data_IF_048382291147
#
_entry.id   IF_048382291147
#
_cell.length_a   1.000
_cell.length_b   1.000
_cell.length_c   1.000
_cell.angle_alpha   90.00
_cell.angle_beta   90.00
_cell.angle_gamma   90.00
#
_symmetry.space_group_name_H-M   'P 1'
#
loop_
_entity.id
_entity.type
_entity.pdbx_description
1 polymer ?
#
# COMPACT_ATOMS: atom_id res chain seq x y z
N UNK A 1 6.05 15.26 -7.47
CA UNK A 1 5.95 14.01 -7.78
C UNK A 1 5.14 13.45 -6.36
N UNK A 2 4.94 12.14 -6.54
CA UNK A 2 3.85 11.41 -5.68
C UNK A 2 4.71 10.14 -5.84
N UNK A 3 4.39 9.39 -4.37
CA UNK A 3 4.90 7.94 -4.18
C UNK A 3 3.61 7.09 -3.61
N UNK A 4 3.31 6.13 -3.19
CA UNK A 4 3.45 4.83 -2.18
C UNK A 4 3.75 3.66 -2.36
N UNK A 5 3.03 2.70 -1.43
CA UNK A 5 3.68 1.57 -1.07
C UNK A 5 2.14 0.38 -1.40
N UNK A 6 2.42 -0.42 -2.23
CA UNK A 6 1.88 -1.52 -2.14
C UNK A 6 2.82 -2.66 -1.28
N UNK A 7 2.11 -2.66 0.10
CA UNK A 7 2.44 -4.05 1.14
C UNK A 7 2.61 -5.24 0.51
N UNK A 8 3.10 -6.28 0.85
CA UNK A 8 2.60 -7.29 0.83
C UNK A 8 3.32 -8.47 2.11
N UNK A 9 2.48 -9.21 2.29
CA UNK A 9 3.29 -10.37 3.39
C UNK A 9 3.21 -12.14 2.71
N UNK A 10 3.32 -12.90 3.28
CA UNK A 10 3.52 -14.03 3.01
C UNK A 10 2.88 -15.04 4.56
N UNK A 11 1.82 -15.79 3.76
CA UNK A 11 0.84 -16.03 5.23
C UNK A 11 0.56 -17.74 4.27
N UNK A 12 0.66 -18.80 5.20
CA UNK A 12 0.36 -20.05 4.63
C UNK A 12 0.58 -20.54 3.43
N UNK A 13 2.17 -19.75 2.62
CA UNK A 13 3.00 -20.21 1.77
C UNK A 13 2.51 -19.27 0.67
N UNK A 14 1.61 -18.40 0.71
CA UNK A 14 1.00 -17.42 -0.25
C UNK A 14 1.37 -16.14 -0.02
N UNK A 15 1.89 -15.42 -1.60
CA UNK A 15 1.99 -13.91 -1.28
C UNK A 15 0.21 -13.33 -1.28
N UNK A 16 0.27 -12.27 -0.33
CA UNK A 16 -0.91 -11.23 -0.27
C UNK A 16 -0.52 -9.92 0.17
N UNK A 17 -1.11 -9.50 -0.99
CA UNK A 17 -0.52 -7.95 -1.22
C UNK A 17 -2.07 -6.90 -0.13
N UNK A 18 -2.01 -5.72 0.20
CA UNK A 18 -2.67 -4.88 0.96
C UNK A 18 -3.17 -4.03 -0.17
N UNK A 19 -4.31 -3.82 -0.09
CA UNK A 19 -4.75 -2.58 -0.69
C UNK A 19 -5.86 -1.77 0.54
N UNK A 20 -6.36 -0.53 -0.07
CA UNK A 20 -7.25 0.16 0.49
C UNK A 20 -8.98 0.18 0.08
N UNK A 21 -9.90 -0.18 0.02
CA UNK A 21 -10.77 0.52 -0.43
C UNK A 21 -12.00 1.84 0.23
N UNK A 22 -12.63 2.39 -0.39
CA UNK A 22 -13.18 3.31 0.23
C UNK A 22 -14.88 2.95 -0.05
N UNK A 23 -15.30 3.56 1.11
CA UNK A 23 -16.80 3.26 1.12
C UNK A 23 -17.89 4.26 0.59
N UNK A 24 -17.47 5.20 0.49
CA UNK A 24 -17.91 6.50 -0.20
C UNK A 24 -16.97 6.64 -1.85
N UNK A 25 -17.35 7.71 -2.00
CA UNK A 25 -17.00 8.61 -3.51
C UNK A 25 -16.45 7.99 -4.75
N UNK A 26 -15.53 8.72 -5.69
CA UNK A 26 -15.29 8.05 -6.70
C UNK A 26 -14.48 7.18 -6.95
N UNK A 27 -13.53 6.80 -5.82
CA UNK A 27 -13.26 5.47 -5.83
C UNK A 27 -13.61 4.12 -4.94
N UNK A 28 -14.74 4.27 -4.94
CA UNK A 28 -15.82 2.45 -4.41
C UNK A 28 -15.65 1.45 -5.36
N UNK A 29 -15.39 0.09 -4.84
CA UNK A 29 -15.22 -0.39 -5.70
C UNK A 29 -14.16 -1.01 -6.18
N UNK A 30 -12.85 -0.07 -6.59
CA UNK A 30 -11.39 0.18 -6.96
C UNK A 30 -10.57 -0.84 -5.59
N UNK A 31 -9.78 -1.49 -5.87
CA UNK A 31 -8.60 -1.52 -4.98
C UNK A 31 -7.54 -0.56 -5.75
N UNK A 32 -7.03 0.03 -4.15
CA UNK A 32 -6.17 1.20 -4.30
C UNK A 32 -4.80 1.07 -3.51
N UNK A 33 -4.08 1.77 -4.03
CA UNK A 33 -2.40 1.74 -2.88
C UNK A 33 -2.14 2.68 -1.91
N UNK A 34 -1.79 2.69 -1.04
CA UNK A 34 -1.18 3.48 0.13
C UNK A 34 -0.01 4.22 -0.34
N UNK A 35 -1.19 5.94 -0.80
CA UNK A 35 0.08 7.31 -1.37
C UNK A 35 -0.72 8.23 -1.67
N UNK A 36 0.13 9.42 -1.23
CA UNK A 36 -0.32 10.69 -2.19
C UNK A 36 1.11 11.65 -2.99
N UNK A 37 1.02 12.73 -2.49
CA UNK A 37 2.08 13.66 -3.35
C UNK A 37 3.01 13.98 -2.17
N UNK A 38 3.96 14.12 -2.80
CA UNK A 38 5.25 14.83 -1.82
C UNK A 38 5.06 15.72 -1.57
N UNK A 39 5.80 15.86 0.18
CA UNK A 39 5.85 17.52 0.44
C UNK A 39 6.77 18.18 -0.41
N UNK A 40 7.27 19.49 0.40
CA UNK A 40 8.65 20.15 -0.08
C UNK A 40 9.80 19.18 0.29
N UNK A 41 10.90 19.15 -0.63
CA UNK A 41 12.02 18.50 -0.23
C UNK A 41 11.65 16.94 0.00
N UNK A 42 10.51 16.31 0.24
CA UNK A 42 10.57 14.43 0.36
C UNK A 42 10.82 13.81 -1.00
N UNK A 43 11.92 13.08 -0.77
CA UNK A 43 11.95 11.84 -1.51
C UNK A 43 10.64 10.97 -1.61
N UNK A 44 10.74 10.07 -2.68
CA UNK A 44 10.11 9.10 -3.10
C UNK A 44 9.78 8.08 -2.11
N UNK A 45 10.65 7.39 -1.49
CA UNK A 45 10.54 6.53 -0.21
C UNK A 45 9.86 7.55 1.04
N UNK A 46 10.47 8.59 1.48
CA UNK A 46 9.93 9.29 2.46
C UNK A 46 8.38 9.65 2.05
N UNK A 47 8.23 9.99 1.31
CA UNK A 47 6.81 9.85 0.73
C UNK A 47 5.62 8.83 1.00
N UNK A 48 6.16 7.60 0.34
CA UNK A 48 5.55 6.46 0.37
C UNK A 48 5.10 5.83 1.61
N UNK A 49 6.49 5.83 3.02
CA UNK A 49 6.55 5.59 3.93
C UNK A 49 5.47 6.65 4.80
N UNK A 50 5.22 7.67 4.73
CA UNK A 50 4.71 8.91 5.61
C UNK A 50 3.10 8.50 5.29
N UNK A 51 2.72 8.36 3.75
CA UNK A 51 1.39 8.20 3.14
C UNK A 51 1.07 6.54 3.62
N UNK A 52 1.76 6.24 4.14
CA UNK A 52 1.11 4.17 4.04
C UNK A 52 0.96 4.75 5.73
N UNK A 53 1.82 5.32 6.47
CA UNK A 53 1.57 5.31 7.91
C UNK A 53 0.11 6.27 7.86
N UNK A 54 -0.15 7.33 7.49
CA UNK A 54 -1.29 8.33 7.54
C UNK A 54 -2.39 7.85 6.97
N UNK A 55 -2.06 7.00 6.02
CA UNK A 55 -3.52 6.17 4.94
C UNK A 55 -4.09 5.35 6.28
N UNK A 56 -3.06 4.69 6.74
CA UNK A 56 -3.86 3.41 7.62
C UNK A 56 -3.56 4.06 9.35
N UNK A 57 -4.36 5.42 9.76
CA UNK A 57 -4.53 6.14 10.88
C UNK A 57 -3.81 5.84 11.59
N UNK A 58 -2.45 5.30 11.46
CA UNK A 58 -1.28 4.61 12.42
C UNK A 58 -1.93 3.59 13.09
N UNK A 59 -2.77 2.88 12.59
CA UNK A 59 -3.33 1.61 13.33
C UNK A 59 -2.20 0.42 12.82
N UNK A 60 -1.96 0.41 11.54
CA UNK A 60 -1.02 -1.14 11.09
C UNK A 60 -0.12 -1.15 11.76
N UNK A 61 0.85 -0.09 12.73
CA UNK A 61 2.22 -0.58 13.57
C UNK A 61 1.40 -0.53 14.68
N UNK A 62 0.58 -0.17 15.29
CA UNK A 62 0.24 0.11 16.71
C UNK A 62 -0.44 -1.21 17.27
N UNK A 63 0.10 -1.15 18.67
CA UNK A 63 -0.46 -2.82 19.50
C UNK A 63 -1.76 -2.32 20.13
N UNK A 64 -2.14 -1.30 20.34
CA UNK A 64 -3.86 -1.16 20.11
C UNK A 64 -4.21 0.13 19.45
N UNK A 65 -5.52 -1.05 18.66
CA UNK A 65 -5.94 -0.20 17.45
C UNK A 65 -7.08 0.83 17.90
N UNK A 66 -7.38 0.63 19.30
CA UNK A 66 -8.60 1.49 19.37
C UNK A 66 -8.11 2.94 20.07
N UNK A 67 -7.39 2.78 20.08
CA UNK A 67 -6.68 4.31 20.56
C UNK A 67 -5.43 5.28 19.72
N UNK A 68 -5.51 4.34 18.61
CA UNK A 68 -4.39 4.83 17.35
C UNK A 68 -4.61 5.68 17.10
N UNK A 69 -4.38 6.97 16.94
CA UNK A 69 -4.48 8.26 16.27
C UNK A 69 -3.51 9.01 15.20
N UNK A 70 -3.87 9.56 14.43
CA UNK A 70 -2.73 10.26 13.39
C UNK A 70 -2.69 11.61 13.96
N UNK A 71 -1.37 11.48 14.82
CA UNK A 71 -0.77 12.73 14.81
C UNK A 71 0.75 12.75 14.63
N UNK A 72 1.23 14.12 14.19
CA UNK A 72 2.32 13.90 14.21
C UNK A 72 3.85 13.21 14.41
N UNK A 73 3.33 13.28 16.00
CA UNK A 73 4.17 12.11 16.72
C UNK A 73 3.92 10.81 16.74
N UNK A 74 2.80 10.32 16.66
CA UNK A 74 2.39 8.78 15.74
C UNK A 74 2.99 8.36 14.66
N UNK A 75 2.76 9.42 13.55
CA UNK A 75 3.52 9.46 12.43
C UNK A 75 5.32 9.11 12.94
N UNK A 76 5.78 10.00 13.19
CA UNK A 76 7.16 9.69 13.38
C UNK A 76 7.75 8.89 14.17
N UNK A 77 6.89 8.09 15.06
CA UNK A 77 7.14 7.36 15.79
C UNK A 77 6.97 5.46 15.23
N UNK A 78 6.58 5.80 14.12
CA UNK A 78 6.39 4.77 12.84
C UNK A 78 6.99 4.83 12.06
N UNK A 79 8.15 5.89 11.25
CA UNK A 79 8.57 5.85 10.45
C UNK A 79 9.75 4.96 9.93
N UNK A 80 10.50 4.87 11.74
CA UNK A 80 11.82 4.03 11.51
C UNK A 80 10.84 2.50 10.91
N UNK A 81 9.96 2.44 11.72
CA UNK A 81 9.75 0.77 11.47
C UNK A 81 9.48 0.47 10.34
N UNK A 82 8.64 1.67 9.69
CA UNK A 82 8.29 0.93 8.18
C UNK A 82 9.53 1.25 7.29
N UNK A 83 10.50 2.60 7.49
CA UNK A 83 11.59 2.47 6.91
C UNK A 83 12.39 1.49 6.94
N UNK A 84 12.64 0.38 7.76
CA UNK A 84 13.62 -0.82 8.10
C UNK A 84 13.38 -1.80 7.14
N UNK A 85 11.69 -2.01 6.92
CA UNK A 85 10.85 -2.87 6.25
C UNK A 85 11.66 -2.46 4.74
N UNK A 86 11.12 -1.49 4.47
CA UNK A 86 11.55 -0.68 3.14
C UNK A 86 12.83 -1.05 2.56
N UNK A 87 13.92 -1.29 3.95
CA UNK A 87 15.25 -1.25 3.30
C UNK A 87 15.53 -2.52 3.38
N UNK A 88 15.30 -3.50 4.15
CA UNK A 88 15.07 -4.92 4.29
C UNK A 88 14.82 -5.42 2.63
N UNK A 89 13.93 -5.07 2.25
CA UNK A 89 12.50 -5.60 1.14
C UNK A 89 14.16 -4.96 -0.02
N UNK A 90 13.87 -3.56 -0.48
CA UNK A 90 14.74 -3.26 -1.66
C UNK A 90 16.49 -3.24 -1.48
N UNK A 91 17.18 -3.85 -0.42
CA UNK A 91 18.50 -4.24 -0.45
C UNK A 91 18.37 -5.72 -0.92
N UNK A 92 17.43 -6.59 -0.56
CA UNK A 92 17.30 -7.83 -1.14
C UNK A 92 16.90 -7.55 -2.91
N UNK A 93 16.14 -6.82 -2.83
CA UNK A 93 15.20 -7.02 -4.33
C UNK A 93 14.88 -5.19 -4.67
N UNK A 94 15.69 -4.37 -5.09
CA UNK A 94 15.70 -2.81 -5.67
C UNK A 94 14.89 -2.78 -6.87
N UNK A 95 14.51 -3.78 -7.70
CA UNK A 95 13.49 -3.54 -8.30
C UNK A 95 12.20 -3.72 -8.33
N UNK A 96 12.00 -4.00 -6.88
CA UNK A 96 10.28 -4.15 -6.38
C UNK A 96 9.61 -3.01 -6.79
N UNK A 97 9.87 -2.19 -7.32
CA UNK A 97 8.83 -0.86 -7.37
C UNK A 97 8.53 -0.69 -8.72
N UNK A 98 7.48 0.18 -8.76
CA UNK A 98 7.26 0.34 -10.38
C UNK A 98 6.78 2.43 -10.43
N UNK A 99 7.43 2.78 -12.10
CA UNK A 99 7.05 3.96 -12.35
C UNK A 99 5.46 4.10 -12.62
N UNK A 100 4.65 4.93 -12.51
CA UNK A 100 3.09 5.10 -13.04
C UNK A 100 3.55 5.61 -14.45
N UNK A 101 2.51 5.27 -15.22
CA UNK A 101 2.99 5.44 -16.83
C UNK A 101 2.36 7.13 -16.38
N UNK A 102 3.76 8.24 -17.16
CA UNK A 102 3.66 9.31 -17.15
C UNK A 102 2.03 9.96 -17.81
N UNK A 103 1.45 9.27 -18.95
CA UNK A 103 1.05 9.76 -20.08
C UNK A 103 1.22 11.44 -20.60
N UNK A 104 0.50 11.62 -20.99
CA UNK A 104 0.47 12.66 -22.36
C UNK A 104 0.23 13.96 -21.48
N UNK A 105 0.33 14.09 -20.34
CA UNK A 105 0.31 15.59 -19.59
C UNK A 105 1.46 16.53 -19.31
N UNK A 106 1.49 17.70 -19.70
CA UNK A 106 2.72 18.50 -19.48
C UNK A 106 2.22 18.90 -17.97
N UNK A 107 2.99 19.47 -17.14
CA UNK A 107 4.25 18.43 -16.69
C UNK A 107 3.53 16.88 -16.84
N UNK A 108 4.46 15.84 -17.08
CA UNK A 108 4.42 14.14 -16.85
C UNK A 108 4.07 13.60 -15.53
N UNK A 109 3.04 12.88 -15.54
CA UNK A 109 2.86 11.99 -14.08
C UNK A 109 4.15 11.39 -13.12
N UNK A 110 4.42 12.21 -12.45
CA UNK A 110 5.96 11.63 -11.66
C UNK A 110 5.29 11.11 -10.87
N UNK A 111 5.23 9.62 -10.51
CA UNK A 111 5.03 8.71 -9.41
C UNK A 111 5.62 7.43 -9.34
N UNK A 112 5.94 7.23 -8.47
CA UNK A 112 6.43 5.35 -7.76
C UNK A 112 5.73 4.99 -6.65
N UNK A 113 5.36 3.70 -7.01
CA UNK A 113 4.75 2.62 -6.06
C UNK A 113 6.10 1.98 -5.35
N UNK A 114 5.92 1.53 -4.75
CA UNK A 114 7.36 0.44 -3.62
C UNK A 114 6.56 -0.66 -3.53
N UNK A 115 6.87 -2.08 -3.57
CA UNK A 115 6.44 -3.23 -3.01
C UNK A 115 6.90 -4.05 -1.51
N UNK A 116 6.77 -3.30 -0.64
CA UNK A 116 7.00 -3.89 0.88
C UNK A 116 6.62 -4.76 1.40
N UNK A 117 7.13 -5.55 1.78
CA UNK A 117 7.55 -6.87 3.09
C UNK A 117 6.68 -6.44 3.97
N UNK A 118 5.81 -6.28 4.54
CA UNK A 118 5.29 -6.52 6.22
C UNK A 118 5.05 -7.67 6.44
N UNK A 119 4.85 -7.75 7.91
CA UNK A 119 3.89 -8.60 8.59
C UNK A 119 2.29 -8.57 8.28
N UNK A 120 2.22 -9.98 8.21
CA UNK A 120 0.53 -9.98 7.89
C UNK A 120 -0.04 -9.53 9.37
N UNK A 121 -1.14 -8.68 8.98
CA UNK A 121 -2.06 -8.48 10.07
C UNK A 121 -3.60 -9.13 10.17
N UNK A 122 -4.24 -9.48 11.27
CA UNK A 122 -5.82 -9.49 10.85
C UNK A 122 -6.14 -8.18 11.06
N UNK A 123 -7.25 -7.49 10.05
CA UNK A 123 -7.58 -6.59 9.43
C UNK A 123 -8.40 -6.29 10.11
N UNK A 124 -9.52 -7.09 10.78
CA UNK A 124 -10.99 -7.26 11.23
C UNK A 124 -11.15 -6.01 12.46
N UNK A 125 -10.12 -5.67 12.94
CA UNK A 125 -10.10 -4.54 14.42
C UNK A 125 -9.92 -3.50 13.54
N UNK A 126 -8.91 -3.45 12.87
CA UNK A 126 -8.81 -2.11 12.02
C UNK A 126 -10.06 -1.33 11.36
N UNK A 127 -10.46 -2.49 10.70
CA UNK A 127 -12.10 -2.01 9.56
C UNK A 127 -13.25 -1.85 10.48
N UNK A 128 -13.25 -2.58 11.56
CA UNK A 128 -14.20 -1.90 12.38
C UNK A 128 -14.23 -0.81 13.27
N UNK A 129 -13.11 -0.29 13.82
CA UNK A 129 -12.63 0.90 14.01
C UNK A 129 -13.15 2.25 13.23
N UNK A 130 -12.62 1.83 11.61
CA UNK A 130 -12.71 2.36 10.56
C UNK A 130 -14.31 2.85 10.62
N UNK A 131 -15.46 1.39 10.83
CA UNK A 131 -16.59 1.49 10.45
C UNK A 131 -17.06 2.60 11.88
N UNK A 132 -17.46 2.23 12.42
CA UNK A 132 -18.00 2.76 14.01
C UNK A 132 -17.87 3.58 14.56
N UNK A 133 -16.60 4.60 13.71
CA UNK A 133 -15.98 5.90 14.80
C UNK A 133 -15.64 7.05 13.12
N UNK A 134 -16.63 6.60 12.06
CA UNK A 134 -16.55 7.18 10.83
C UNK A 134 -17.33 8.99 11.39
N UNK A 135 -16.67 9.96 11.09
CA UNK A 135 -16.93 11.57 11.26
C UNK A 135 -16.64 11.73 12.38
N UNK A 136 -15.98 11.25 13.20
CA UNK A 136 -16.06 11.20 15.21
C UNK A 136 -14.58 11.36 14.76
N UNK A 137 -13.54 9.94 14.85
CA UNK A 137 -12.23 9.86 14.91
C UNK A 137 -11.53 10.01 13.94
N UNK A 138 -12.18 9.28 12.66
CA UNK A 138 -11.53 9.36 11.21
C UNK A 138 -12.39 9.91 10.10
N UNK A 139 -11.49 11.17 9.66
CA UNK A 139 -12.56 12.11 8.53
C UNK A 139 -12.51 11.16 7.08
N UNK A 140 -11.68 10.40 7.12
CA UNK A 140 -11.73 9.51 6.09
C UNK A 140 -11.89 7.87 6.36
N UNK A 141 -13.16 6.82 5.93
CA UNK A 141 -13.36 5.58 6.22
C UNK A 141 -12.35 5.14 4.82
N UNK A 142 -11.91 3.77 5.47
CA UNK A 142 -11.46 3.20 4.55
C UNK A 142 -11.55 1.74 5.23
N UNK A 143 -11.09 0.82 4.23
CA UNK A 143 -11.39 -0.80 4.42
C UNK A 143 -10.24 -1.32 3.99
N UNK A 144 -9.34 -1.50 4.96
CA UNK A 144 -8.05 -2.76 4.76
C UNK A 144 -8.47 -4.04 3.93
N UNK A 145 -7.61 -4.75 2.67
CA UNK A 145 -8.34 -5.73 2.24
C UNK A 145 -6.64 -6.49 2.15
N UNK A 146 -6.93 -8.22 2.17
CA UNK A 146 -6.15 -8.88 2.10
C UNK A 146 -6.08 -9.18 0.37
N UNK A 147 -5.18 -9.27 -0.97
CA UNK A 147 -5.78 -10.03 -2.46
C UNK A 147 -4.59 -10.89 -2.37
N UNK A 148 -4.96 -12.19 -2.70
CA UNK A 148 -3.90 -13.05 -2.65
C UNK A 148 -3.41 -12.55 -4.14
N UNK A 149 -1.81 -13.05 -4.60
CA UNK A 149 -1.09 -12.77 -5.46
C UNK A 149 -1.30 -13.17 -6.86
N UNK A 150 -2.53 -14.56 -6.82
CA UNK A 150 -2.67 -14.92 -8.18
C UNK A 150 -3.84 -14.00 -8.44
N UNK A 151 -4.79 -13.91 -7.45
CA UNK A 151 -5.96 -13.07 -7.90
C UNK A 151 -5.80 -11.46 -8.38
N UNK A 152 -4.36 -10.94 -7.75
CA UNK A 152 -4.36 -9.68 -7.97
C UNK A 152 -3.64 -9.42 -9.51
N UNK A 153 -2.94 -10.91 -9.84
CA UNK A 153 -2.43 -10.66 -11.28
C UNK A 153 -3.41 -11.27 -12.29
N UNK A 154 -4.61 -12.13 -11.66
CA UNK A 154 -5.58 -12.12 -12.54
C UNK A 154 -6.53 -10.95 -12.81
N UNK A 155 -6.35 -9.81 -12.16
CA UNK A 155 -7.14 -8.37 -12.34
C UNK A 155 -6.01 -7.79 -13.28
N UNK A 156 -4.69 -7.48 -13.15
CA UNK A 156 -3.86 -6.97 -14.16
C UNK A 156 -4.31 -7.23 -15.31
N UNK A 157 -4.56 -8.84 -15.71
CA UNK A 157 -4.33 -9.53 -16.70
C UNK A 157 -5.73 -9.00 -17.53
N UNK A 158 -6.86 -8.91 -16.78
CA UNK A 158 -8.62 -9.49 -17.45
C UNK A 158 -9.22 -8.60 -17.26
N UNK A 159 -9.30 -8.07 -15.46
CA UNK A 159 -9.84 -6.86 -14.84
C UNK A 159 -9.21 -6.02 -14.21
N UNK A 160 -8.79 -5.33 -15.05
CA UNK A 160 -8.03 -3.77 -14.95
C UNK A 160 -8.62 -2.94 -14.43
N UNK A 161 -9.90 -2.95 -14.47
CA UNK A 161 -11.03 -1.89 -14.14
C UNK A 161 -11.46 -2.02 -12.82
N UNK A 162 -10.98 -3.00 -12.09
CA UNK A 162 -10.81 -3.74 -10.54
C UNK A 162 -10.30 -2.52 -9.93
N UNK A 163 -8.85 -1.85 -10.61
CA UNK A 163 -7.56 -1.32 -9.85
C UNK A 163 -8.06 0.14 -10.44
N UNK A 164 -7.51 0.63 -8.93
CA UNK A 164 -8.13 2.28 -9.00
C UNK A 164 -6.73 2.56 -10.52
N UNK A 165 -6.94 3.81 -10.92
CA UNK A 165 -6.45 4.17 -11.92
C UNK A 165 -5.31 4.32 -11.85
N UNK A 166 -4.44 4.50 -10.84
CA UNK A 166 -2.95 4.83 -9.86
C UNK A 166 -2.88 3.08 -10.62
N UNK A 167 -3.09 2.17 -9.18
CA UNK A 167 -2.44 1.11 -9.88
C UNK A 167 -2.57 0.13 -10.97
N UNK A 168 -3.33 0.51 -11.50
CA UNK A 168 -3.60 0.10 -13.52
C UNK A 168 -2.37 0.67 -13.65
N UNK A 169 -1.77 1.57 -13.86
CA UNK A 169 -1.16 2.53 -14.97
C UNK A 169 0.56 1.91 -14.08
N UNK A 170 0.14 1.45 -13.29
CA UNK A 170 1.93 0.63 -13.04
C UNK A 170 2.45 0.09 -14.06
N UNK A 171 3.69 0.65 -14.62
CA UNK A 171 4.76 0.46 -15.27
C UNK A 171 5.10 -1.20 -14.93
N UNK A 172 5.39 -2.51 -15.54
CA UNK A 172 5.53 -3.61 -15.26
C UNK A 172 5.50 -4.18 -13.66
N UNK A 173 4.03 -3.42 -13.38
CA UNK A 173 3.70 -4.18 -12.46
C UNK A 173 3.39 -5.79 -12.38
N UNK A 174 2.81 -6.32 -13.26
CA UNK A 174 2.56 -7.68 -13.72
C UNK A 174 3.74 -8.65 -13.16
N UNK A 175 4.95 -8.15 -13.92
CA UNK A 175 6.11 -8.70 -13.73
C UNK A 175 6.92 -8.95 -12.14
N UNK A 176 6.76 -7.36 -11.85
CA UNK A 176 6.83 -7.58 -10.37
C UNK A 176 5.94 -8.40 -9.53
N UNK A 177 4.83 -8.16 -9.62
CA UNK A 177 3.79 -9.16 -8.61
C UNK A 177 4.59 -10.64 -8.62
N UNK A 178 4.67 -11.12 -10.14
CA UNK A 178 5.31 -12.05 -10.20
C UNK A 178 6.67 -12.44 -9.73
N UNK A 179 7.62 -11.40 -10.09
CA UNK A 179 8.51 -11.88 -9.41
C UNK A 179 8.82 -12.22 -7.69
N UNK A 180 8.30 -11.14 -6.79
CA UNK A 180 7.68 -11.31 -5.77
C UNK A 180 6.93 -12.94 -5.40
N UNK A 181 6.31 -13.16 -6.22
CA UNK A 181 5.74 -14.88 -6.37
C UNK A 181 6.67 -15.89 -6.06
N UNK A 182 6.94 -15.83 -7.29
CA UNK A 182 8.60 -16.47 -7.33
C UNK A 182 9.74 -16.86 -6.33
N UNK A 183 9.90 -15.79 -5.78
CA UNK A 183 10.68 -15.25 -4.45
C UNK A 183 9.96 -16.11 -3.53
N UNK A 184 8.98 -15.74 -3.04
CA UNK A 184 8.41 -15.74 -1.99
C UNK A 184 7.35 -16.61 -1.52
N UNK A 185 6.99 -17.59 -2.56
CA UNK A 185 5.95 -18.66 -2.28
C UNK A 185 6.63 -19.76 -2.98
N UNK A 186 7.42 -19.58 -3.53
CA UNK A 186 8.67 -21.07 -4.41
C UNK A 186 9.74 -21.74 -3.36
N UNK A 187 10.30 -20.35 -2.62
CA UNK A 187 10.98 -20.94 -1.32
C UNK A 187 10.62 -20.52 0.35
N UNK A 188 8.98 -21.17 0.12
CA UNK A 188 8.67 -22.01 1.51
C UNK A 188 7.47 -23.17 0.76
N UNK A 189 8.14 -24.14 -0.36
CA UNK A 189 8.39 -25.24 -0.54
C UNK A 189 9.27 -26.00 -0.54
#
# INVERSE_FOLDING_TARGET
MGAGIIPFSVKGGKVWFLFQRTFEGRKVGYLIDFGGGGGDGETYRQTAVREFIEETETMYFSSDIKTAMRSEQSVQAQIPLLDALFERTLTEHPDWWCQRDPGNKVPPKDWRTFFVEVEYRDLDGMNYEWEIHAGVRFKKRRELVWVQSDVLYGYYNNEPERLWKRVRQLMQAKDTIKSIMQHKEDANL
#
